data_IF_687058066045
#
_entry.id   IF_687058066045
#
_cell.length_a   1.000
_cell.length_b   1.000
_cell.length_c   1.000
_cell.angle_alpha   90.00
_cell.angle_beta   90.00
_cell.angle_gamma   90.00
#
_symmetry.space_group_name_H-M   'P 1'
#
loop_
_entity.id
_entity.type
_entity.pdbx_description
1 polymer ?
#
# COMPACT_ATOMS: atom_id res chain seq x y z
N UNK A 1 8.13 1.78 23.28
CA UNK A 1 7.97 0.75 22.10
C UNK A 1 9.21 0.43 21.15
N UNK A 2 9.55 -0.51 21.44
CA UNK A 2 10.53 -1.22 20.62
C UNK A 2 11.09 -0.74 19.53
N UNK A 3 11.99 0.26 19.00
CA UNK A 3 12.09 0.50 17.44
C UNK A 3 11.94 -0.88 16.32
N UNK A 4 10.99 -0.96 15.34
CA UNK A 4 10.55 -2.03 14.82
C UNK A 4 12.04 -2.32 13.72
N UNK A 5 12.54 -3.20 14.36
CA UNK A 5 13.98 -3.80 14.12
C UNK A 5 13.87 -3.85 12.61
N UNK A 6 14.64 -3.40 11.54
CA UNK A 6 14.69 -3.51 10.13
C UNK A 6 14.93 -4.80 9.91
N UNK A 7 13.92 -5.43 8.88
CA UNK A 7 14.39 -6.89 8.97
C UNK A 7 15.05 -6.85 7.40
N UNK A 8 15.40 -8.50 7.11
CA UNK A 8 15.66 -8.42 5.95
C UNK A 8 14.81 -9.22 5.19
N UNK A 9 14.52 -9.32 3.72
CA UNK A 9 13.75 -9.89 3.16
C UNK A 9 13.51 -11.10 3.42
N UNK A 10 14.88 -12.56 3.53
CA UNK A 10 14.43 -13.78 3.81
C UNK A 10 13.85 -14.30 4.99
N UNK A 11 13.74 -12.97 5.83
CA UNK A 11 13.53 -13.02 7.22
C UNK A 11 12.15 -13.12 6.93
N UNK A 12 10.93 -12.88 6.37
CA UNK A 12 9.64 -12.96 6.13
C UNK A 12 9.72 -14.33 5.92
N UNK A 13 10.02 -15.30 5.05
CA UNK A 13 9.82 -16.31 4.86
C UNK A 13 10.22 -17.51 5.53
N UNK A 14 10.93 -17.37 6.65
CA UNK A 14 11.56 -17.95 7.60
C UNK A 14 11.40 -17.51 9.17
N UNK A 15 9.98 -17.63 9.75
CA UNK A 15 9.30 -17.24 10.94
C UNK A 15 10.24 -18.38 12.30
N UNK A 16 10.48 -17.48 13.37
CA UNK A 16 10.92 -18.46 14.24
C UNK A 16 9.67 -18.89 14.97
N UNK A 17 10.14 -20.30 15.27
CA UNK A 17 8.81 -21.39 15.87
C UNK A 17 8.30 -20.40 16.98
N UNK A 18 9.16 -19.73 17.76
CA UNK A 18 8.52 -18.93 18.86
C UNK A 18 7.56 -17.52 18.48
N UNK A 19 7.25 -17.13 17.13
CA UNK A 19 6.55 -16.40 16.60
C UNK A 19 5.55 -15.86 17.20
N UNK A 20 4.63 -14.77 17.42
CA UNK A 20 3.40 -14.62 18.25
C UNK A 20 2.87 -13.48 16.89
N UNK A 21 1.55 -13.38 17.46
CA UNK A 21 0.50 -12.36 16.81
C UNK A 21 0.98 -11.24 17.23
N UNK A 22 1.00 -10.19 15.99
CA UNK A 22 1.88 -9.48 16.15
C UNK A 22 3.35 -8.89 15.93
N UNK A 23 4.30 -9.93 16.03
CA UNK A 23 5.72 -10.04 16.11
C UNK A 23 6.14 -9.60 14.43
N UNK A 24 4.51 -10.05 13.99
CA UNK A 24 4.97 -9.41 12.17
C UNK A 24 4.13 -8.72 11.75
N UNK A 25 4.26 -7.42 12.34
CA UNK A 25 3.46 -6.22 12.52
C UNK A 25 1.75 -6.30 12.52
N UNK A 26 1.07 -5.17 12.60
CA UNK A 26 -0.31 -4.70 12.61
C UNK A 26 -0.18 -3.49 11.75
N UNK A 27 -1.06 -3.63 10.33
CA UNK A 27 -1.15 -2.84 9.30
C UNK A 27 -2.60 -2.25 9.76
N UNK A 28 -3.15 -0.59 9.53
CA UNK A 28 -3.83 -0.20 9.67
C UNK A 28 -4.01 0.16 7.50
N UNK A 29 -5.35 -0.14 7.85
CA UNK A 29 -5.58 0.36 6.16
C UNK A 29 -7.13 1.66 6.45
N UNK A 30 -6.95 2.80 5.96
CA UNK A 30 -7.87 3.43 6.42
C UNK A 30 -8.30 4.15 4.55
N UNK A 31 -9.59 3.86 4.56
CA UNK A 31 -9.89 4.43 2.82
C UNK A 31 -11.37 3.95 2.57
N UNK A 32 -11.96 3.78 1.22
CA UNK A 32 -13.24 3.42 1.16
C UNK A 32 -14.21 5.05 1.36
N UNK A 33 -14.99 4.95 0.80
CA UNK A 33 -16.50 5.80 0.55
C UNK A 33 -17.81 5.24 0.41
N UNK A 34 -18.80 5.54 0.30
CA UNK A 34 -20.30 4.84 -0.25
C UNK A 34 -19.83 4.77 -1.38
N UNK A 35 -18.85 5.10 -2.62
CA UNK A 35 -19.09 4.58 -3.92
C UNK A 35 -17.70 3.67 -4.20
N UNK A 36 -17.22 3.87 -3.25
CA UNK A 36 -15.60 3.26 -3.45
C UNK A 36 -15.37 1.97 -2.12
N UNK A 37 -15.88 0.64 -2.07
CA UNK A 37 -16.04 0.56 -1.06
C UNK A 37 -15.11 -1.15 -1.61
N UNK A 38 -14.85 -1.23 -2.22
CA UNK A 38 -13.75 -2.77 -2.78
C UNK A 38 -12.33 -2.49 -2.42
N UNK A 39 -11.92 -1.34 -2.34
CA UNK A 39 -10.46 -0.69 -2.53
C UNK A 39 -9.89 -0.95 -0.96
N UNK A 40 -10.42 -0.81 0.02
CA UNK A 40 -9.49 -1.28 1.86
C UNK A 40 -9.92 -2.74 1.36
N UNK A 41 -11.00 -3.29 1.20
CA UNK A 41 -11.05 -5.08 1.34
C UNK A 41 -10.11 -5.36 0.43
N UNK A 42 -9.43 -4.93 -0.69
CA UNK A 42 -8.36 -5.42 -1.74
C UNK A 42 -6.91 -5.43 -1.00
N UNK A 43 -6.97 -3.79 -0.37
CA UNK A 43 -5.76 -3.76 0.46
C UNK A 43 -5.17 -4.57 1.13
N UNK A 44 -6.44 -4.64 2.38
CA UNK A 44 -6.32 -5.91 3.71
C UNK A 44 -6.20 -7.17 2.92
N UNK A 45 -6.67 -7.68 2.16
CA UNK A 45 -6.47 -9.17 1.57
C UNK A 45 -5.17 -9.40 0.72
N UNK A 46 -4.56 -8.37 -0.08
CA UNK A 46 -3.26 -8.33 -0.21
C UNK A 46 -2.12 -8.11 0.53
N UNK A 47 -2.73 -7.71 1.98
CA UNK A 47 -1.85 -7.61 2.74
C UNK A 47 -1.68 -8.93 4.03
N UNK A 48 -2.70 -9.22 3.91
CA UNK A 48 -2.49 -10.75 4.88
C UNK A 48 -2.12 -11.92 3.82
N UNK A 49 -2.30 -11.79 2.71
CA UNK A 49 -1.36 -12.79 2.10
C UNK A 49 0.05 -12.35 2.03
N UNK A 50 0.32 -10.67 2.15
CA UNK A 50 2.16 -10.43 1.74
C UNK A 50 2.81 -10.81 3.00
N UNK A 51 1.83 -11.45 4.46
CA UNK A 51 2.11 -11.74 5.72
C UNK A 51 2.44 -11.04 7.09
N UNK A 52 1.76 -9.77 6.95
CA UNK A 52 1.29 -9.19 7.88
C UNK A 52 0.60 -10.11 9.27
N UNK A 53 0.72 -10.01 10.11
CA UNK A 53 0.17 -10.73 11.35
C UNK A 53 -1.54 -10.24 11.69
N UNK A 54 -1.25 -8.79 11.01
CA UNK A 54 -2.98 -8.29 11.40
C UNK A 54 -3.25 -7.11 10.67
N UNK A 55 -4.62 -7.14 9.82
CA UNK A 55 -4.84 -6.07 9.30
C UNK A 55 -6.51 -5.60 10.05
N UNK A 56 -6.65 -4.43 10.09
CA UNK A 56 -7.35 -3.29 10.52
C UNK A 56 -7.91 -2.31 9.19
N UNK A 57 -9.21 -2.56 9.21
CA UNK A 57 -9.55 -1.57 8.12
C UNK A 57 -10.40 -0.16 9.27
N UNK A 58 -10.00 0.69 8.76
CA UNK A 58 -11.22 1.95 9.45
C UNK A 58 -11.53 2.94 8.17
N UNK A 59 -12.90 2.53 7.79
CA UNK A 59 -13.69 2.80 6.33
C UNK A 59 -15.19 3.37 6.83
N UNK A 60 -15.56 4.46 6.21
CA UNK A 60 -17.28 4.37 6.13
C UNK A 60 -17.86 3.16 6.26
N UNK A 61 -18.71 3.09 7.04
CA UNK A 61 -20.00 2.06 7.84
C UNK A 61 -20.22 1.23 6.03
N UNK A 62 -20.68 1.60 5.14
CA UNK A 62 -20.80 0.92 4.11
C UNK A 62 -19.40 -0.28 3.41
N UNK A 63 -17.97 0.39 3.40
CA UNK A 63 -17.03 -0.46 2.96
C UNK A 63 -16.88 -1.09 4.13
N UNK A 64 -16.57 -0.43 5.63
CA UNK A 64 -16.71 -1.62 6.67
C UNK A 64 -17.19 -2.84 6.77
N UNK A 65 -18.26 -2.80 6.29
CA UNK A 65 -19.73 -4.10 6.50
C UNK A 65 -19.43 -4.96 5.29
N UNK A 66 -19.16 -4.29 4.30
CA UNK A 66 -18.71 -4.79 2.88
C UNK A 66 -17.20 -5.74 3.02
N UNK A 67 -16.35 -5.29 4.02
CA UNK A 67 -15.06 -6.35 3.95
C UNK A 67 -15.61 -6.79 4.70
N UNK A 68 -15.92 -6.68 6.01
CA UNK A 68 -16.02 -8.29 7.31
C UNK A 68 -17.47 -9.04 6.42
N UNK A 69 -18.16 -8.70 5.40
CA UNK A 69 -19.42 -9.53 5.05
C UNK A 69 -18.72 -10.61 3.71
N UNK A 70 -17.25 -9.92 3.32
CA UNK A 70 -16.54 -10.98 2.43
C UNK A 70 -15.72 -12.06 3.23
N UNK A 71 -14.89 -11.37 3.93
CA UNK A 71 -13.91 -12.45 4.99
C UNK A 71 -14.28 -12.23 6.57
N UNK A 72 -14.13 -13.11 7.05
CA UNK A 72 -14.30 -13.19 8.75
C UNK A 72 -12.59 -13.35 9.15
N UNK A 73 -11.71 -13.07 8.10
CA UNK A 73 -10.25 -12.58 8.22
C UNK A 73 -10.09 -11.47 8.50
N UNK A 74 -11.05 -10.05 8.74
CA UNK A 74 -10.94 -8.94 8.48
C UNK A 74 -11.47 -8.18 9.91
N UNK A 75 -10.66 -7.86 10.38
CA UNK A 75 -11.25 -6.47 11.28
C UNK A 75 -11.53 -5.40 10.92
N UNK A 76 -12.97 -5.02 11.08
CA UNK A 76 -13.06 -3.34 10.14
C UNK A 76 -13.77 -2.73 11.69
N UNK A 77 -13.43 -1.59 11.74
CA UNK A 77 -14.16 -0.25 12.46
C UNK A 77 -15.02 0.19 11.08
N UNK A 78 -16.01 0.54 11.53
CA UNK A 78 -17.32 1.23 10.35
C UNK A 78 -17.55 2.73 11.07
N UNK A 79 -16.93 3.74 10.42
CA UNK A 79 -16.78 5.43 10.92
C UNK A 79 -18.22 5.88 10.37
N UNK A 80 -18.39 7.10 10.85
CA UNK A 80 -19.70 7.45 10.28
C UNK A 80 -19.84 8.29 9.02
N UNK A 81 -20.90 8.25 8.33
CA UNK A 81 -20.73 9.12 7.40
C UNK A 81 -20.64 8.43 5.94
N UNK A 82 -20.58 8.99 4.98
CA UNK A 82 -20.06 8.41 3.71
C UNK A 82 -18.73 9.08 3.39
N UNK A 83 -17.88 9.54 3.70
CA UNK A 83 -16.67 9.34 3.14
C UNK A 83 -15.95 10.02 4.99
N UNK A 84 -14.44 9.72 4.55
CA UNK A 84 -13.54 10.20 5.82
C UNK A 84 -13.25 11.36 6.25
N UNK A 85 -13.26 12.34 7.48
CA UNK A 85 -13.40 13.40 7.73
C UNK A 85 -12.81 13.19 9.00
N UNK A 86 -12.30 14.57 9.68
CA UNK A 86 -11.61 15.15 11.02
C UNK A 86 -12.04 14.63 12.23
N UNK A 87 -13.44 14.65 11.77
CA UNK A 87 -14.36 13.56 12.65
C UNK A 87 -14.55 12.79 13.06
N UNK A 88 -13.18 12.29 12.31
CA UNK A 88 -12.79 10.54 12.89
C UNK A 88 -11.25 10.48 13.84
N UNK A 89 -10.87 11.13 13.88
CA UNK A 89 -9.21 11.16 14.33
C UNK A 89 -9.23 10.72 15.55
N UNK A 90 -10.35 10.82 16.61
CA UNK A 90 -10.17 10.50 17.51
C UNK A 90 -10.55 8.84 17.36
N UNK A 91 -11.48 8.30 16.71
CA UNK A 91 -11.18 6.59 16.47
C UNK A 91 -9.73 6.38 15.84
N UNK A 92 -9.47 6.32 15.09
CA UNK A 92 -8.22 6.01 14.41
C UNK A 92 -7.45 6.38 15.04
N UNK A 93 -7.00 7.27 16.22
CA UNK A 93 -6.28 7.52 17.64
C UNK A 93 -6.24 6.46 18.21
N UNK A 94 -7.26 6.07 18.82
CA UNK A 94 -7.48 4.73 19.39
C UNK A 94 -7.43 3.35 18.91
N UNK A 95 -7.54 3.07 17.46
CA UNK A 95 -6.62 1.90 16.47
C UNK A 95 -5.74 2.08 16.73
N UNK A 96 -4.36 3.16 16.53
CA UNK A 96 -3.75 3.22 15.96
C UNK A 96 -2.59 3.23 17.44
N UNK A 97 -3.22 3.34 18.65
CA UNK A 97 -2.38 2.83 20.04
C UNK A 97 -2.45 1.01 19.98
N UNK A 98 -3.20 0.40 19.51
CA UNK A 98 -3.04 -1.22 19.69
C UNK A 98 -2.32 -1.86 18.54
N UNK A 99 -1.14 -1.20 18.75
CA UNK A 99 0.69 -2.33 18.03
C UNK A 99 0.07 -1.48 16.74
N UNK A 100 0.09 -0.58 15.70
CA UNK A 100 -0.01 -0.45 14.77
C UNK A 100 1.30 -0.14 14.47
N UNK A 101 1.74 -0.74 13.26
CA UNK A 101 3.20 -0.42 12.38
C UNK A 101 3.14 -0.24 11.42
N UNK A 102 2.15 0.36 10.98
CA UNK A 102 1.99 1.08 9.39
C UNK A 102 0.72 1.50 9.35
N UNK A 103 0.70 2.56 8.20
CA UNK A 103 -0.78 3.24 7.66
C UNK A 103 -0.68 2.93 6.11
N UNK A 104 -1.70 2.23 5.68
CA UNK A 104 -2.04 2.25 4.25
C UNK A 104 -3.06 3.77 4.37
N UNK A 105 -3.09 4.00 3.06
CA UNK A 105 -4.00 5.67 3.54
C UNK A 105 -4.43 5.81 2.03
N UNK A 106 -5.96 6.27 1.72
CA UNK A 106 -6.24 6.86 0.21
C UNK A 106 -6.96 5.62 -0.49
N UNK A 107 -6.57 4.82 -0.71
CA UNK A 107 -7.44 3.80 -1.21
C UNK A 107 -9.37 3.75 -1.64
N UNK A 108 -9.59 4.65 -2.52
CA UNK A 108 -11.20 5.00 -2.59
C UNK A 108 -11.85 5.78 -1.27
N UNK A 109 -11.19 6.62 -0.70
CA UNK A 109 -11.20 7.57 0.23
C UNK A 109 -12.09 8.73 -0.68
N UNK A 110 -12.11 9.01 -1.96
CA UNK A 110 -12.79 10.09 -2.76
C UNK A 110 -11.79 11.30 -2.32
N UNK A 111 -12.67 12.46 -3.25
CA UNK A 111 -11.52 14.19 -3.33
C UNK A 111 -12.06 14.65 -2.72
N UNK A 112 -12.82 14.99 -1.39
CA UNK A 112 -13.24 15.76 -0.65
C UNK A 112 -12.27 16.51 -0.31
N UNK A 113 -12.58 18.10 0.21
CA UNK A 113 -11.44 18.78 0.91
C UNK A 113 -11.69 18.42 2.30
N UNK A 114 -12.71 17.40 3.14
CA UNK A 114 -12.30 16.79 4.58
C UNK A 114 -11.58 16.00 4.59
N UNK A 115 -11.76 14.85 3.44
CA UNK A 115 -10.94 14.07 3.62
C UNK A 115 -9.53 13.87 3.38
N UNK A 116 -8.96 14.98 2.65
CA UNK A 116 -7.66 15.71 2.55
C UNK A 116 -7.16 16.59 3.95
N UNK A 117 -7.64 17.33 4.17
CA UNK A 117 -7.52 17.45 5.53
C UNK A 117 -7.48 16.61 6.74
N UNK A 118 -8.46 15.49 6.89
CA UNK A 118 -8.07 14.28 7.60
C UNK A 118 -6.82 13.62 7.31
N UNK A 119 -6.66 13.76 5.85
CA UNK A 119 -5.34 12.94 5.61
C UNK A 119 -4.22 13.78 6.61
N UNK A 120 -4.25 14.63 6.42
CA UNK A 120 -2.84 15.99 6.77
C UNK A 120 -2.81 15.98 8.58
N UNK A 121 -4.18 16.02 8.98
CA UNK A 121 -4.18 16.08 10.41
C UNK A 121 -3.70 14.75 10.76
N UNK A 122 -4.07 13.47 10.43
CA UNK A 122 -3.86 11.72 10.87
C UNK A 122 -2.28 11.83 10.98
N UNK A 123 -1.76 12.66 9.61
CA UNK A 123 -0.32 12.20 9.23
C UNK A 123 0.60 12.91 10.07
N UNK A 124 -0.02 14.16 10.92
CA UNK A 124 0.92 15.14 11.43
C UNK A 124 0.93 14.71 12.46
N UNK A 125 -0.32 14.04 13.44
CA UNK A 125 -0.47 13.49 14.35
C UNK A 125 0.51 12.26 14.67
N UNK A 126 1.14 11.17 14.02
CA UNK A 126 1.67 10.53 13.73
C UNK A 126 2.47 10.23 12.92
N UNK A 127 3.46 10.99 12.42
CA UNK A 127 4.55 11.22 11.68
C UNK A 127 5.91 9.93 12.21
N UNK A 128 5.85 9.32 13.18
CA UNK A 128 6.94 8.42 13.92
C UNK A 128 6.50 6.89 13.16
N UNK A 129 4.93 6.50 12.57
CA UNK A 129 4.68 5.44 11.71
C UNK A 129 5.29 5.94 10.17
N UNK A 130 5.61 4.43 9.83
CA UNK A 130 5.65 4.64 8.35
C UNK A 130 4.09 5.12 7.78
N UNK A 131 4.08 5.53 7.22
CA UNK A 131 2.56 5.73 6.18
C UNK A 131 2.93 5.55 4.80
N UNK A 132 2.25 4.86 4.07
CA UNK A 132 2.02 4.13 2.55
C UNK A 132 0.38 4.78 1.75
N UNK A 133 0.94 6.14 1.11
CA UNK A 133 -0.16 6.76 0.28
C UNK A 133 0.09 5.95 -0.60
N UNK A 134 -0.86 6.39 -1.45
CA UNK A 134 -1.88 5.51 -2.89
C UNK A 134 -3.18 6.51 -3.03
N UNK A 135 -3.40 6.36 -4.26
CA UNK A 135 -4.91 6.74 -5.01
C UNK A 135 -5.01 8.17 -4.43
N UNK A 136 -6.51 8.55 -4.00
CA UNK A 136 -6.73 9.72 -3.80
C UNK A 136 -5.98 10.77 -2.31
N UNK A 137 -5.58 9.86 -1.84
CA UNK A 137 -4.65 10.47 -0.74
C UNK A 137 -3.12 11.64 -1.36
N UNK A 138 -2.73 10.94 -2.43
CA UNK A 138 -2.12 11.31 -3.26
C UNK A 138 -2.19 13.06 -3.53
N UNK A 139 -3.71 13.25 -3.76
CA UNK A 139 -3.94 14.88 -3.87
C UNK A 139 -3.98 16.02 -2.39
N UNK A 140 -3.30 15.64 -1.43
CA UNK A 140 -3.04 16.29 -0.46
C UNK A 140 -1.84 16.49 -0.48
N UNK A 141 -0.54 15.82 -1.20
CA UNK A 141 1.13 15.57 -1.56
C UNK A 141 1.35 16.80 -1.14
N UNK A 142 1.10 18.19 -1.55
CA UNK A 142 1.81 19.26 -1.32
C UNK A 142 1.97 20.03 -0.33
N UNK A 143 0.37 19.38 1.02
CA UNK A 143 0.36 20.13 2.17
C UNK A 143 1.02 18.71 3.27
N UNK A 144 1.65 17.89 2.85
CA UNK A 144 2.69 16.86 3.57
C UNK A 144 3.71 16.58 3.47
N UNK A 145 4.54 17.22 4.69
CA UNK A 145 6.13 17.44 5.05
C UNK A 145 6.14 15.44 5.29
N UNK A 146 6.59 14.91 4.42
CA UNK A 146 6.71 13.19 4.28
C UNK A 146 8.43 13.01 4.97
N UNK A 147 8.04 12.05 5.36
CA UNK A 147 10.01 11.15 5.85
C UNK A 147 10.42 10.11 5.15
N UNK A 148 11.53 9.69 5.45
CA UNK A 148 12.23 8.46 4.68
C UNK A 148 11.44 7.32 4.89
N UNK A 149 10.49 7.27 5.91
CA UNK A 149 9.84 5.99 6.59
C UNK A 149 8.94 5.94 5.67
N UNK A 150 8.07 7.14 4.74
CA UNK A 150 6.72 6.68 3.77
C UNK A 150 7.01 6.16 2.55
N UNK A 151 5.93 5.84 2.18
CA UNK A 151 5.87 5.34 1.19
C UNK A 151 5.08 5.62 0.05
N UNK A 152 4.72 6.37 -1.18
CA UNK A 152 4.37 6.84 -2.25
C UNK A 152 4.03 6.34 -3.55
N UNK A 153 2.83 5.68 -3.66
CA UNK A 153 2.68 5.07 -4.72
C UNK A 153 2.03 5.17 -5.80
N UNK A 154 2.01 6.63 -6.74
CA UNK A 154 0.98 7.05 -7.82
C UNK A 154 1.70 5.96 -8.95
N UNK A 155 0.62 6.43 -9.61
CA UNK A 155 0.46 5.99 -11.06
C UNK A 155 1.19 6.77 -12.01
N UNK A 156 1.12 6.69 -13.28
CA UNK A 156 1.46 8.32 -13.96
C UNK A 156 0.99 9.48 -14.36
N UNK A 157 -0.48 9.20 -14.35
CA UNK A 157 -1.13 10.65 -13.85
C UNK A 157 -0.68 11.13 -12.50
N UNK A 158 -1.27 10.36 -11.41
CA UNK A 158 -1.09 10.73 -9.94
C UNK A 158 0.44 10.85 -9.90
N UNK A 159 1.77 10.68 -10.76
CA UNK A 159 2.86 10.68 -10.43
C UNK A 159 3.45 13.01 -10.25
N UNK A 160 2.62 13.18 -11.90
CA UNK A 160 1.75 14.84 -11.85
C UNK A 160 1.74 15.29 -11.27
N UNK A 161 1.03 14.94 -9.78
CA UNK A 161 0.42 15.43 -8.60
C UNK A 161 2.11 15.84 -7.77
N UNK A 162 2.94 15.20 -7.51
CA UNK A 162 4.00 15.10 -6.55
C UNK A 162 5.20 15.52 -7.29
N UNK A 163 5.25 15.83 -8.42
CA UNK A 163 6.52 15.96 -9.29
C UNK A 163 6.18 17.20 -10.23
N UNK A 164 7.36 17.96 -10.25
CA UNK A 164 7.47 19.02 -11.59
C UNK A 164 7.80 18.22 -12.61
N UNK A 165 7.37 17.09 -13.28
CA UNK A 165 7.30 16.13 -14.62
C UNK A 165 6.17 15.54 -14.73
N UNK A 166 5.45 15.50 -16.03
CA UNK A 166 4.39 14.58 -15.86
C UNK A 166 4.88 13.12 -16.87
N UNK A 167 5.86 13.30 -16.74
CA UNK A 167 6.53 11.65 -17.51
C UNK A 167 7.80 10.90 -16.22
N UNK A 168 7.24 9.94 -15.84
CA UNK A 168 8.32 9.25 -15.11
C UNK A 168 9.26 8.35 -15.68
N UNK A 169 11.17 9.04 -15.35
CA UNK A 169 11.77 8.52 -15.62
C UNK A 169 12.92 8.09 -14.73
N UNK A 170 13.71 7.17 -14.89
CA UNK A 170 14.64 7.11 -13.42
C UNK A 170 15.23 8.26 -13.14
N UNK A 171 15.38 9.45 -13.60
CA UNK A 171 16.01 10.72 -13.27
C UNK A 171 14.69 11.47 -12.41
N UNK A 172 13.59 11.35 -13.54
CA UNK A 172 12.28 12.69 -12.78
C UNK A 172 11.89 11.99 -11.13
N UNK A 173 11.89 11.02 -11.20
CA UNK A 173 11.33 10.03 -9.93
C UNK A 173 12.69 9.92 -8.92
N UNK A 174 13.98 9.93 -8.87
CA UNK A 174 15.13 9.78 -8.24
C UNK A 174 15.13 11.52 -8.11
N UNK A 175 14.88 12.78 -8.82
CA UNK A 175 14.50 13.87 -8.46
C UNK A 175 13.77 14.11 -7.54
N UNK A 176 12.11 13.41 -7.48
CA UNK A 176 11.00 13.96 -6.87
C UNK A 176 11.17 13.06 -5.64
N UNK A 177 11.85 11.68 -5.40
CA UNK A 177 11.62 11.02 -4.32
C UNK A 177 12.80 11.91 -3.27
N UNK A 178 13.78 12.76 -3.73
CA UNK A 178 14.83 13.30 -3.20
C UNK A 178 14.34 14.90 -2.77
N UNK A 179 13.54 14.98 -3.36
CA UNK A 179 12.52 16.42 -3.26
C UNK A 179 12.00 16.62 -1.67
N UNK A 180 11.03 15.52 -1.96
CA UNK A 180 10.12 14.96 -0.98
C UNK A 180 10.39 14.35 0.19
N UNK A 181 11.74 14.04 -0.17
CA UNK A 181 12.19 13.37 1.31
C UNK A 181 11.65 12.22 1.54
N UNK A 182 10.69 11.23 0.64
CA UNK A 182 10.27 10.02 0.42
C UNK A 182 10.37 9.34 -0.44
N UNK A 183 10.27 7.71 0.07
CA UNK A 183 10.37 6.69 -1.19
C UNK A 183 9.06 7.03 -2.19
N UNK A 184 9.26 6.54 -3.26
CA UNK A 184 8.25 6.49 -4.27
C UNK A 184 8.61 5.25 -5.43
N UNK A 185 7.43 4.99 -5.55
CA UNK A 185 6.80 3.65 -6.41
C UNK A 185 5.94 4.32 -7.49
N UNK A 186 6.55 4.44 -8.71
CA UNK A 186 5.98 4.70 -9.34
C UNK A 186 5.18 4.10 -10.32
N UNK A 187 3.86 3.58 -10.79
CA UNK A 187 3.36 2.59 -11.25
C UNK A 187 2.94 2.65 -12.52
N UNK A 188 3.35 1.80 -13.58
CA UNK A 188 3.42 2.02 -14.81
C UNK A 188 3.56 0.26 -15.50
N UNK A 189 3.84 0.23 -17.05
CA UNK A 189 4.44 -0.44 -17.71
C UNK A 189 5.99 -0.89 -17.19
N UNK A 190 6.77 0.14 -16.88
CA UNK A 190 7.82 -0.17 -16.36
C UNK A 190 7.60 0.84 -14.69
N UNK A 191 7.59 0.01 -13.54
CA UNK A 191 7.69 0.57 -12.50
C UNK A 191 8.89 1.23 -12.09
N UNK A 192 9.21 2.50 -11.73
CA UNK A 192 10.19 2.87 -11.33
C UNK A 192 9.93 3.34 -9.29
N UNK A 193 10.95 2.46 -8.31
CA UNK A 193 10.81 2.82 -7.09
C UNK A 193 12.46 3.33 -7.13
N UNK A 194 12.36 4.56 -5.98
CA UNK A 194 13.33 5.29 -5.50
C UNK A 194 13.46 5.86 -4.13
N UNK A 195 14.31 6.14 -3.11
CA UNK A 195 14.32 6.70 -1.90
C UNK A 195 15.31 8.19 -2.03
N UNK A 196 15.39 8.40 -3.24
CA UNK A 196 16.09 9.56 -3.48
C UNK A 196 17.03 9.34 -3.85
N UNK A 197 18.01 8.48 -3.36
CA UNK A 197 19.36 8.06 -3.58
C UNK A 197 19.92 7.03 -4.66
N UNK A 198 18.93 5.82 -4.53
CA UNK A 198 18.86 5.06 -5.19
C UNK A 198 17.85 5.20 -6.45
N UNK A 199 18.04 4.14 -7.38
CA UNK A 199 16.56 4.51 -8.41
C UNK A 199 16.59 2.68 -9.46
N UNK A 200 15.29 2.39 -8.70
CA UNK A 200 15.40 0.97 -9.60
C UNK A 200 13.82 0.61 -11.00
N UNK A 201 14.59 0.20 -11.18
CA UNK A 201 13.11 -0.57 -12.39
C UNK A 201 12.44 -1.81 -12.68
N UNK A 202 11.54 -2.24 -12.45
CA UNK A 202 10.95 -3.24 -12.52
C UNK A 202 10.04 -3.62 -13.37
N UNK A 203 10.93 -4.31 -14.07
CA UNK A 203 9.85 -4.79 -15.65
C UNK A 203 9.74 -6.62 -15.81
N UNK A 204 8.43 -6.46 -16.41
CA UNK A 204 7.88 -7.98 -16.70
C UNK A 204 8.82 -8.20 -18.17
N UNK A 205 9.85 -8.78 -18.66
CA UNK A 205 10.64 -9.59 -19.53
C UNK A 205 9.45 -10.55 -20.54
N UNK A 206 7.87 -10.29 -20.25
CA UNK A 206 7.33 -11.78 -20.77
C UNK A 206 6.68 -11.09 -21.63
N UNK A 207 6.83 -9.29 -21.10
CA UNK A 207 5.36 -8.46 -21.50
C UNK A 207 3.88 -9.01 -21.25
N UNK A 208 3.52 -10.18 -20.58
CA UNK A 208 2.50 -10.19 -19.99
C UNK A 208 1.94 -9.66 -18.52
N UNK A 209 2.50 -8.71 -18.32
CA UNK A 209 2.25 -7.98 -16.75
C UNK A 209 1.42 -6.81 -17.19
N UNK A 210 1.51 -6.48 -18.53
CA UNK A 210 0.27 -5.38 -19.43
C UNK A 210 -1.28 -5.64 -18.88
N UNK A 211 -1.88 -6.88 -18.85
CA UNK A 211 -2.92 -7.12 -18.42
C UNK A 211 -3.11 -6.40 -16.62
N UNK A 212 -2.19 -5.87 -16.08
CA UNK A 212 -2.40 -5.53 -14.72
C UNK A 212 -3.02 -3.97 -14.71
N UNK A 213 -3.26 -3.58 -16.23
CA UNK A 213 -3.88 -2.36 -16.68
C UNK A 213 -5.76 -2.12 -16.17
N UNK A 214 -5.73 -2.66 -14.76
CA UNK A 214 -7.03 -3.13 -14.36
C UNK A 214 -7.68 -2.43 -13.10
N UNK A 215 -8.67 -2.13 -12.59
CA UNK A 215 -9.18 -1.39 -11.57
C UNK A 215 -8.66 -2.10 -10.43
N UNK A 216 -8.22 -2.35 -9.20
CA UNK A 216 -8.32 -2.97 -8.23
C UNK A 216 -6.99 -3.76 -8.32
N UNK A 217 -5.91 -3.47 -9.15
CA UNK A 217 -4.56 -4.31 -9.19
C UNK A 217 -4.03 -3.17 -8.09
N UNK A 218 -3.73 -1.76 -8.93
CA UNK A 218 -2.97 -0.86 -7.63
C UNK A 218 -3.43 -0.88 -5.87
N UNK A 219 -4.74 -1.24 -5.73
CA UNK A 219 -5.06 -1.72 -4.31
C UNK A 219 -4.30 -2.97 -3.68
N UNK A 220 -3.83 -3.89 -4.36
CA UNK A 220 -3.14 -5.33 -4.68
C UNK A 220 -1.75 -4.44 -4.14
N UNK A 221 -1.46 -3.91 -5.17
CA UNK A 221 -0.20 -3.54 -4.89
C UNK A 221 0.16 -2.68 -3.67
N UNK A 222 -0.50 -1.75 -3.04
CA UNK A 222 -0.18 -1.12 -2.36
C UNK A 222 -0.29 -2.47 -0.94
N UNK A 223 -1.60 -3.16 -0.96
CA UNK A 223 -1.58 -3.54 0.43
C UNK A 223 -0.23 -4.41 0.50
N UNK A 224 0.18 -4.83 -0.56
CA UNK A 224 1.17 -5.83 -0.66
C UNK A 224 2.67 -4.91 -0.10
N UNK A 225 2.80 -4.19 -0.25
CA UNK A 225 4.13 -3.26 -0.17
C UNK A 225 3.83 -2.35 1.49
N UNK A 226 2.26 -2.44 2.01
CA UNK A 226 2.21 -1.69 2.93
C UNK A 226 2.57 -2.99 4.24
N UNK A 227 1.93 -4.00 3.95
CA UNK A 227 2.10 -4.87 4.74
C UNK A 227 3.79 -5.56 4.56
N UNK A 228 4.30 -5.85 3.97
CA UNK A 228 6.28 -5.33 4.16
C UNK A 228 6.76 -4.88 4.97
N UNK A 229 6.16 -3.28 5.00
CA UNK A 229 6.52 -2.23 5.88
C UNK A 229 5.55 -2.67 7.16
N UNK A 230 4.74 -2.53 7.30
CA UNK A 230 4.31 -3.25 8.62
C UNK A 230 5.79 -4.44 9.30
N UNK A 231 5.81 -5.07 8.67
CA UNK A 231 6.36 -6.25 8.95
C UNK A 231 8.00 -5.80 9.08
N UNK A 232 8.31 -4.57 8.69
CA UNK A 232 9.79 -4.13 8.95
C UNK A 232 10.49 -3.86 8.22
N UNK A 233 9.96 -4.05 6.81
CA UNK A 233 11.04 -4.06 5.85
C UNK A 233 11.02 -2.25 5.75
N UNK A 234 12.37 -1.88 4.82
CA UNK A 234 12.53 -0.64 4.23
C UNK A 234 11.02 -0.39 3.49
N UNK A 235 11.06 0.76 3.21
CA UNK A 235 10.04 1.34 2.37
C UNK A 235 10.21 1.46 0.79
N UNK A 236 11.80 1.16 0.36
CA UNK A 236 12.49 0.88 -1.12
C UNK A 236 12.33 -0.78 -1.36
N UNK A 237 13.17 -1.36 -0.29
CA UNK A 237 13.06 -2.44 -0.60
C UNK A 237 11.62 -3.26 -0.72
N UNK A 238 10.73 -3.21 0.16
CA UNK A 238 9.25 -3.58 -0.29
C UNK A 238 8.28 -3.18 -1.27
N UNK A 239 8.80 -2.07 -1.62
CA UNK A 239 8.67 -1.31 -2.83
C UNK A 239 8.76 -2.44 -4.15
N UNK A 240 10.05 -2.74 -3.93
CA UNK A 240 11.10 -3.55 -4.90
C UNK A 240 10.39 -4.81 -4.65
N UNK A 241 10.27 -5.06 -3.90
CA UNK A 241 9.78 -6.60 -3.83
C UNK A 241 8.17 -6.74 -3.97
N UNK A 242 7.28 -5.62 -3.84
CA UNK A 242 5.87 -5.75 -3.99
C UNK A 242 5.51 -5.77 -5.50
N UNK A 243 6.72 -4.78 -6.49
CA UNK A 243 6.19 -3.91 -7.48
C UNK A 243 6.81 -5.68 -8.44
N UNK A 244 7.58 -6.41 -7.92
CA UNK A 244 8.12 -7.22 -8.79
C UNK A 244 7.04 -8.39 -8.74
N UNK A 245 6.75 -9.14 -6.94
CA UNK A 245 6.00 -9.69 -6.98
C UNK A 245 4.52 -9.58 -7.59
N UNK A 246 3.64 -8.59 -7.74
CA UNK A 246 2.68 -7.99 -8.67
C UNK A 246 2.72 -8.40 -9.87
N UNK A 247 3.82 -7.99 -11.19
CA UNK A 247 4.03 -7.97 -12.02
C UNK A 247 4.17 -9.84 -12.32
N UNK A 248 5.03 -10.05 -11.80
CA UNK A 248 5.24 -11.82 -11.88
C UNK A 248 3.64 -12.45 -11.62
N UNK A 249 3.22 -12.21 -10.84
CA UNK A 249 1.69 -12.66 -10.81
C UNK A 249 0.92 -12.68 -11.66
N UNK A 250 0.49 -11.26 -12.18
CA UNK A 250 0.07 -10.63 -13.35
C UNK A 250 0.48 -11.60 -14.37
N UNK A 251 1.73 -11.68 -14.52
CA UNK A 251 2.63 -12.40 -16.04
C UNK A 251 2.04 -13.63 -15.96
N UNK A 252 1.95 -14.43 -14.71
CA UNK A 252 1.44 -15.48 -14.40
C UNK A 252 0.30 -15.76 -14.95
N UNK A 253 -0.79 -15.02 -14.49
CA UNK A 253 -1.95 -14.92 -15.22
C UNK A 253 -2.08 -14.66 -16.18
N UNK A 254 -1.37 -13.57 -16.98
CA UNK A 254 -1.61 -13.07 -18.64
C UNK A 254 -0.99 -13.93 -19.00
N UNK A 255 -0.46 -15.15 -18.89
CA UNK A 255 0.18 -15.84 -19.78
C UNK A 255 -0.51 -17.18 -20.01
N UNK A 256 -1.30 -17.65 -19.25
CA UNK A 256 -2.99 -18.43 -19.04
C UNK A 256 -3.82 -17.48 -19.61
N UNK A 257 -4.12 -16.69 -19.38
CA UNK A 257 -5.82 -15.80 -19.49
C UNK A 257 -5.98 -14.92 -20.25
N UNK A 258 -4.27 -14.66 -20.37
CA UNK A 258 -4.61 -12.70 -21.26
C UNK A 258 -5.12 -12.20 -20.47
N UNK A 259 -6.13 -11.26 -21.25
CA UNK A 259 -6.60 -10.02 -20.34
C UNK A 259 -8.05 -10.72 -19.16
N UNK A 260 -8.42 -12.17 -19.92
CA UNK A 260 -9.48 -12.84 -19.25
C UNK A 260 -9.24 -13.35 -17.80
N UNK A 261 -9.15 -12.00 -16.98
CA UNK A 261 -9.08 -12.57 -15.27
C UNK A 261 -9.59 -11.50 -14.74
N UNK A 262 -10.10 -11.79 -13.40
CA UNK A 262 -10.47 -10.88 -12.48
C UNK A 262 -8.84 -10.33 -11.67
N UNK A 263 -8.86 -8.80 -11.18
CA UNK A 263 -8.03 -7.98 -10.02
C UNK A 263 -7.97 -9.04 -8.90
N UNK A 264 -8.50 -9.50 -8.41
CA UNK A 264 -8.85 -10.86 -7.06
C UNK A 264 -8.37 -12.10 -7.52
N UNK A 265 -7.90 -12.41 -8.43
CA UNK A 265 -7.44 -13.77 -9.14
C UNK A 265 -5.56 -13.60 -9.05
N UNK A 266 -5.26 -12.40 -9.06
CA UNK A 266 -4.25 -12.27 -8.77
C UNK A 266 -3.40 -12.80 -6.63
N UNK A 267 -4.61 -12.61 -6.34
CA UNK A 267 -4.38 -12.88 -4.50
C UNK A 267 -4.11 -14.32 -4.47
N UNK A 268 -4.86 -14.91 -5.29
CA UNK A 268 -4.27 -16.88 -5.97
C UNK A 268 -3.23 -16.78 -5.73
N UNK A 269 -2.14 -16.19 -6.82
CA UNK A 269 -0.98 -16.61 -7.67
C UNK A 269 0.22 -15.46 -6.45
N UNK A 270 -0.56 -14.53 -6.02
CA UNK A 270 0.17 -13.90 -5.10
C UNK A 270 1.28 -14.64 -4.63
N UNK A 271 0.80 -15.58 -3.20
CA UNK A 271 1.90 -16.12 -2.44
C UNK A 271 3.31 -16.54 -3.34
N UNK A 272 3.11 -17.87 -4.17
CA UNK A 272 4.25 -18.22 -4.79
C UNK A 272 5.19 -17.38 -5.74
N UNK A 273 4.68 -16.00 -6.22
CA UNK A 273 5.66 -14.82 -6.36
C UNK A 273 5.83 -14.00 -5.55
N UNK A 274 5.68 -13.72 -4.29
CA UNK A 274 6.43 -13.16 -2.96
C UNK A 274 7.13 -14.41 -2.52
N UNK A 275 6.56 -15.56 -2.39
CA UNK A 275 8.18 -16.64 -1.97
C UNK A 275 9.68 -16.41 -3.10
N UNK A 276 9.30 -16.52 -4.45
CA UNK A 276 10.00 -16.63 -5.06
C UNK A 276 10.76 -14.70 -5.33
N UNK A 277 10.10 -13.57 -4.70
CA UNK A 277 10.96 -12.17 -4.38
C UNK A 277 11.56 -12.13 -3.52
N UNK A 278 10.87 -13.13 -2.13
CA UNK A 278 11.92 -12.66 -0.76
C UNK A 278 12.56 -13.38 -0.64
N UNK A 279 12.88 -14.56 -1.74
CA UNK A 279 14.19 -15.80 -1.52
C UNK A 279 15.10 -15.42 -2.62
N UNK A 280 15.24 -14.34 -2.69
CA UNK A 280 16.25 -13.59 -4.04
C UNK A 280 17.45 -13.17 -2.85
#
# INVERSE_FOLDING_TARGET
MADPQTRKPSEMVHRPLSSRKYDYGHLLVVGGSKYYAGAPLLNALAAYIAGVDVVTIAAPHRAADIAVSHSPDIIAYPLSGDVLGTEHLQEINSIIKRNVTAVLIGGGMGREKKSFDFVVELYNAHKNLPFIFDADALHCASRVDFSSKDLLIPNIKEFGLISSSDTPTQVSVKTTAFSIKSNLLVKGPVDYVSDGKRVKEIKDASGKAVYLAKGGTGDILAGVCASLIAQGLTPFDAACIGAAAVKHAGAALGKLHGPFYLPTDLLRVLPDSLVHELGK
#
